data_IF_258013968417
#
_entry.id   IF_258013968417
#
_cell.length_a   1.000
_cell.length_b   1.000
_cell.length_c   1.000
_cell.angle_alpha   90.00
_cell.angle_beta   90.00
_cell.angle_gamma   90.00
#
_symmetry.space_group_name_H-M   'P 1'
#
loop_
_entity.id
_entity.type
_entity.pdbx_description
1 polymer ?
#
# COMPACT_ATOMS: atom_id res chain seq x y z
N UNK A 1 -7.48 -2.55 11.60
CA UNK A 1 -7.12 -3.63 11.40
C UNK A 1 -6.43 -4.49 12.91
N UNK A 2 -5.55 -3.77 13.77
CA UNK A 2 -5.12 -3.70 14.90
C UNK A 2 -5.50 -3.11 15.60
N UNK A 3 -5.51 -3.69 17.37
CA UNK A 3 -6.03 -2.97 18.12
C UNK A 3 -5.49 -3.53 19.69
N UNK A 4 -5.48 -2.88 20.79
CA UNK A 4 -4.77 -3.21 21.89
C UNK A 4 -3.57 -3.94 22.17
N UNK A 5 -2.40 -3.33 21.56
CA UNK A 5 -0.99 -3.60 20.96
C UNK A 5 -0.56 -2.97 22.20
N UNK A 6 -0.07 -4.42 23.34
CA UNK A 6 0.69 -4.14 24.68
C UNK A 6 1.01 -5.46 24.86
N UNK A 7 2.46 -5.65 25.17
CA UNK A 7 2.81 -6.58 26.46
C UNK A 7 3.27 -7.88 25.01
N UNK A 8 3.12 -7.91 24.04
CA UNK A 8 3.35 -8.83 22.97
C UNK A 8 2.34 -9.60 22.56
N UNK A 9 1.24 -8.82 22.77
CA UNK A 9 -0.63 -9.27 22.17
C UNK A 9 -1.05 -7.88 21.83
N UNK A 10 -1.66 -8.51 20.52
CA UNK A 10 -2.95 -7.67 19.59
C UNK A 10 -4.12 -8.36 19.04
N UNK A 11 -4.93 -7.55 19.30
CA UNK A 11 -5.45 -7.73 18.42
C UNK A 11 -6.73 -7.86 17.15
N UNK A 12 -6.95 -8.33 16.25
CA UNK A 12 -6.82 -8.47 14.93
C UNK A 12 -8.64 -8.57 14.47
N UNK A 13 -9.04 -7.86 13.65
CA UNK A 13 -10.47 -7.47 13.30
C UNK A 13 -9.77 -7.05 11.86
N UNK A 14 -10.44 -7.61 10.58
CA UNK A 14 -10.30 -7.47 9.46
C UNK A 14 -11.77 -7.73 8.68
N UNK A 15 -12.72 -6.85 8.29
CA UNK A 15 -14.06 -7.38 7.68
C UNK A 15 -15.08 -8.42 8.77
N UNK A 16 -14.33 -8.27 9.92
CA UNK A 16 -15.34 -8.92 10.51
C UNK A 16 -14.65 -10.38 11.10
N UNK A 17 -13.64 -10.76 10.85
CA UNK A 17 -12.62 -11.93 10.79
C UNK A 17 -12.20 -11.02 12.31
N UNK A 18 -11.99 -12.22 12.96
CA UNK A 18 -11.10 -11.35 14.30
C UNK A 18 -10.65 -13.08 14.74
N UNK A 19 -9.38 -12.05 15.11
CA UNK A 19 -8.00 -12.78 15.74
C UNK A 19 -7.25 -12.04 16.52
N UNK A 20 -6.13 -13.07 17.11
CA UNK A 20 -5.00 -12.25 18.21
C UNK A 20 -4.11 -12.93 17.73
N UNK A 21 -2.85 -12.07 18.08
CA UNK A 21 -1.42 -12.03 17.76
C UNK A 21 -0.88 -11.92 19.38
N UNK A 22 -0.19 -13.22 19.28
CA UNK A 22 0.94 -13.15 20.71
C UNK A 22 2.09 -13.31 20.36
N UNK A 23 2.87 -12.80 21.70
CA UNK A 23 4.47 -12.69 21.41
C UNK A 23 5.65 -13.56 20.97
N UNK A 24 4.80 -14.87 20.81
CA UNK A 24 5.40 -15.75 20.31
C UNK A 24 5.89 -15.53 18.72
N UNK A 25 5.30 -14.32 17.77
CA UNK A 25 5.83 -13.76 16.70
C UNK A 25 5.48 -13.00 16.44
N UNK A 26 6.53 -12.05 15.43
CA UNK A 26 5.99 -10.85 14.86
C UNK A 26 5.24 -10.65 14.07
N UNK A 27 3.43 -9.84 14.46
CA UNK A 27 3.16 -10.60 13.07
C UNK A 27 2.89 -9.13 12.03
N UNK A 28 3.97 -8.48 12.31
CA UNK A 28 3.91 -7.06 11.62
C UNK A 28 4.61 -7.82 10.46
N UNK A 29 6.24 -8.22 10.89
CA UNK A 29 7.12 -8.62 9.84
C UNK A 29 6.67 -10.16 9.93
N UNK A 30 6.17 -10.98 10.02
CA UNK A 30 5.45 -11.17 9.12
C UNK A 30 4.28 -11.46 7.89
N UNK A 31 3.75 -10.99 8.33
CA UNK A 31 2.53 -10.52 7.36
C UNK A 31 3.78 -9.57 6.11
N UNK A 32 4.32 -8.47 6.65
CA UNK A 32 5.43 -7.95 5.83
C UNK A 32 5.76 -8.61 4.43
N UNK A 33 7.01 -9.72 5.10
CA UNK A 33 7.66 -10.65 4.30
C UNK A 33 6.96 -11.60 3.28
N UNK A 34 5.79 -11.68 3.69
CA UNK A 34 4.92 -12.94 2.89
C UNK A 34 4.38 -11.88 1.94
N UNK A 35 3.68 -10.85 2.32
CA UNK A 35 3.48 -9.82 0.88
C UNK A 35 4.58 -9.54 0.08
N UNK A 36 6.00 -9.19 0.54
CA UNK A 36 6.98 -9.12 -0.30
C UNK A 36 7.47 -10.25 -1.12
N UNK A 37 7.33 -11.32 -0.81
CA UNK A 37 7.54 -12.65 -1.08
C UNK A 37 6.32 -13.53 -2.57
N UNK A 38 5.19 -12.92 -2.20
CA UNK A 38 4.01 -13.19 -2.91
C UNK A 38 4.22 -12.09 -4.26
N UNK A 39 4.82 -10.82 -4.00
CA UNK A 39 5.37 -9.74 -5.31
C UNK A 39 6.36 -10.20 -6.14
N UNK A 40 7.59 -10.63 -5.38
CA UNK A 40 8.73 -11.27 -6.05
C UNK A 40 8.46 -12.65 -7.06
N UNK A 41 7.11 -13.79 -6.69
CA UNK A 41 7.02 -14.35 -7.16
C UNK A 41 5.25 -14.54 -7.47
N UNK A 42 4.62 -13.84 -8.55
CA UNK A 42 3.48 -13.65 -9.13
C UNK A 42 2.51 -14.96 -8.54
N UNK A 43 3.52 -16.08 -8.61
CA UNK A 43 2.96 -17.53 -8.88
C UNK A 43 2.72 -18.20 -7.62
N UNK A 44 3.26 -17.57 -6.82
CA UNK A 44 3.52 -17.88 -4.94
C UNK A 44 2.46 -17.75 -4.37
N UNK A 45 1.57 -18.94 -3.32
CA UNK A 45 0.75 -18.71 -2.73
C UNK A 45 1.52 -18.66 -1.17
N UNK A 46 1.49 -17.66 -0.17
CA UNK A 46 2.09 -17.53 1.08
C UNK A 46 1.08 -17.07 2.26
N UNK A 47 1.35 -18.44 3.26
CA UNK A 47 0.42 -18.78 4.30
C UNK A 47 1.10 -18.27 5.71
N UNK A 48 0.80 -17.24 6.34
CA UNK A 48 1.23 -16.91 7.73
C UNK A 48 0.40 -17.59 9.10
N UNK A 49 0.60 -18.10 9.67
CA UNK A 49 0.33 -18.88 10.70
C UNK A 49 0.20 -17.87 11.28
N UNK A 50 -0.64 -17.50 12.62
CA UNK A 50 -1.13 -16.31 14.20
C UNK A 50 -1.20 -17.35 14.94
N UNK A 51 -0.15 -17.39 16.20
CA UNK A 51 -0.64 -18.22 17.34
C UNK A 51 -1.07 -17.58 18.12
N UNK A 52 -2.40 -18.01 18.68
CA UNK A 52 -3.39 -17.59 19.57
C UNK A 52 -3.19 -18.02 21.25
N UNK A 53 -1.98 -18.59 21.27
CA UNK A 53 -1.49 -19.48 22.45
C UNK A 53 -2.33 -20.50 22.62
N UNK A 54 -2.80 -21.57 22.44
CA UNK A 54 -3.40 -22.77 22.28
C UNK A 54 -4.59 -22.92 21.08
N UNK A 55 -4.75 -21.84 20.29
CA UNK A 55 -5.35 -21.89 19.25
C UNK A 55 -4.67 -21.04 17.93
N UNK A 56 -5.08 -21.33 16.38
CA UNK A 56 -4.43 -20.76 15.48
C UNK A 56 -5.33 -19.72 14.55
N UNK A 57 -4.63 -19.07 14.06
CA UNK A 57 -5.67 -18.61 12.76
C UNK A 57 -4.63 -18.65 11.26
N UNK A 58 -5.10 -18.28 10.18
CA UNK A 58 -3.86 -18.46 9.12
C UNK A 58 -4.73 -16.94 7.91
N UNK A 59 -3.20 -16.21 7.77
CA UNK A 59 -3.77 -14.92 6.92
C UNK A 59 -2.93 -15.89 5.45
N UNK A 60 -4.14 -16.19 4.08
CA UNK A 60 -3.39 -16.79 3.28
C UNK A 60 -3.30 -15.91 2.11
N UNK A 61 -2.00 -15.27 1.49
CA UNK A 61 -1.77 -14.46 0.16
C UNK A 61 -1.38 -14.70 -0.98
N UNK A 62 -2.04 -14.19 -1.74
CA UNK A 62 -1.88 -14.66 -3.22
C UNK A 62 -1.31 -13.07 -4.08
N UNK A 63 -1.06 -13.29 -5.33
CA UNK A 63 -1.02 -12.22 -5.62
C UNK A 63 -2.00 -11.04 -6.03
N UNK A 64 -3.87 -11.77 -5.63
CA UNK A 64 -4.30 -10.85 -6.26
C UNK A 64 -5.55 -10.71 -5.12
N UNK A 65 -5.49 -11.68 -4.08
CA UNK A 65 -6.63 -12.07 -3.05
C UNK A 65 -6.03 -12.04 -1.03
N UNK A 66 -6.72 -12.06 -0.29
CA UNK A 66 -6.27 -11.80 0.88
C UNK A 66 -7.12 -12.85 1.58
N UNK A 67 -6.49 -13.61 2.09
CA UNK A 67 -7.91 -14.98 2.84
C UNK A 67 -7.49 -15.41 4.27
N UNK A 68 -8.37 -15.08 5.36
CA UNK A 68 -7.87 -15.39 6.98
C UNK A 68 -9.11 -16.64 7.22
N UNK A 69 -8.87 -17.28 7.62
CA UNK A 69 -9.68 -18.45 7.99
C UNK A 69 -8.91 -19.17 9.10
N UNK A 70 -9.65 -20.38 9.81
CA UNK A 70 -9.39 -21.00 11.06
C UNK A 70 -9.72 -22.30 10.58
N UNK A 71 -8.97 -23.59 10.94
CA UNK A 71 -8.85 -25.02 10.71
C UNK A 71 -10.57 -25.66 10.95
N UNK A 72 -10.57 -24.68 12.06
CA UNK A 72 -11.86 -25.46 12.64
C UNK A 72 -13.07 -25.24 12.12
N UNK A 73 -13.21 -23.58 11.93
CA UNK A 73 -14.07 -23.02 11.03
C UNK A 73 -14.16 -22.61 9.78
N UNK A 74 -14.60 -23.20 8.67
CA UNK A 74 -14.76 -23.39 7.28
C UNK A 74 -15.07 -21.87 7.06
N UNK A 75 -15.28 -20.82 8.20
CA UNK A 75 -15.57 -19.46 7.37
C UNK A 75 -14.94 -18.80 7.02
N UNK A 76 -14.22 -18.44 5.81
CA UNK A 76 -13.25 -17.50 5.14
C UNK A 76 -13.89 -16.52 4.96
N UNK A 77 -12.90 -14.96 5.19
CA UNK A 77 -13.29 -13.58 4.88
C UNK A 77 -11.79 -13.66 4.12
N UNK A 78 -12.58 -13.15 2.71
CA UNK A 78 -11.61 -12.51 1.59
C UNK A 78 -11.58 -11.32 1.51
N UNK A 79 -10.18 -10.69 0.45
CA UNK A 79 -10.31 -9.40 0.26
C UNK A 79 -9.17 -9.10 -0.62
N UNK A 80 -9.71 -8.24 -1.62
CA UNK A 80 -8.42 -8.21 -2.32
C UNK A 80 -7.27 -7.61 -2.03
N UNK A 81 -6.28 -8.05 -2.38
CA UNK A 81 -4.70 -7.86 -1.58
C UNK A 81 -4.72 -6.19 -1.78
N UNK A 82 -4.75 -5.84 -2.59
CA UNK A 82 -5.20 -4.05 -2.34
C UNK A 82 -5.36 -3.59 -1.56
N UNK A 83 -6.98 -3.98 -1.01
CA UNK A 83 -7.41 -3.47 -0.22
C UNK A 83 -6.61 -3.70 1.45
N UNK A 84 -6.25 -5.10 1.50
CA UNK A 84 -5.37 -5.54 2.36
C UNK A 84 -4.53 -4.48 3.05
N UNK A 85 -3.78 -4.77 2.03
CA UNK A 85 -2.43 -3.56 2.07
C UNK A 85 -2.70 -2.01 2.27
N UNK A 86 -3.48 -1.70 1.94
CA UNK A 86 -4.19 -0.24 2.15
C UNK A 86 -4.64 -0.12 3.73
N UNK A 87 -5.41 -1.19 4.55
CA UNK A 87 -5.54 -1.02 5.28
C UNK A 87 -4.85 -1.28 6.55
N UNK A 88 -3.71 -2.14 6.14
CA UNK A 88 -3.04 -2.83 6.71
C UNK A 88 -1.52 -1.75 6.96
N UNK A 89 -1.20 -0.93 5.79
CA UNK A 89 -0.38 -0.19 5.84
C UNK A 89 -0.30 1.39 6.54
N UNK A 90 -1.86 1.63 6.64
CA UNK A 90 -2.26 2.87 7.58
C UNK A 90 -2.34 2.32 9.05
N UNK A 91 -2.66 1.23 9.26
CA UNK A 91 -2.99 0.36 10.63
C UNK A 91 -1.73 0.70 11.15
N UNK A 92 -0.48 0.18 10.61
CA UNK A 92 0.76 -0.48 11.24
C UNK A 92 1.27 1.12 11.17
N UNK A 93 1.39 2.06 10.40
CA UNK A 93 2.07 3.26 10.43
C UNK A 93 1.59 4.20 11.37
N UNK A 94 0.00 4.28 11.45
CA UNK A 94 -0.43 5.27 12.94
C UNK A 94 0.18 4.43 14.04
N UNK A 95 0.40 3.40 14.49
CA UNK A 95 0.89 2.77 15.95
C UNK A 95 2.17 2.19 16.03
N UNK A 96 2.59 3.02 14.32
CA UNK A 96 4.50 1.67 14.57
C UNK A 96 5.84 2.14 15.95
N UNK A 97 4.98 3.50 16.72
CA UNK A 97 5.50 3.33 18.22
C UNK A 97 5.00 2.17 19.41
N UNK A 98 3.73 1.58 19.02
CA UNK A 98 3.81 1.05 19.84
C UNK A 98 4.27 -0.36 18.67
N UNK A 99 4.40 -0.67 18.02
CA UNK A 99 4.74 -1.97 17.32
C UNK A 99 6.38 -1.99 17.49
N UNK A 100 7.41 -0.72 17.78
CA UNK A 100 8.74 -0.73 18.24
C UNK A 100 8.89 -1.14 19.17
N UNK A 101 7.91 -1.65 20.26
CA UNK A 101 7.96 -1.98 21.41
C UNK A 101 7.28 -3.48 21.92
N UNK A 102 7.05 -4.11 20.60
CA UNK A 102 6.26 -5.64 20.51
C UNK A 102 7.17 -6.70 20.87
N UNK A 103 8.90 -6.52 20.77
CA UNK A 103 9.90 -6.81 21.70
C UNK A 103 10.71 -6.01 22.54
N UNK A 104 10.43 -5.89 23.75
CA UNK A 104 11.05 -5.01 24.92
C UNK A 104 12.93 -5.40 24.07
N UNK A 105 13.25 -6.17 24.03
CA UNK A 105 14.61 -6.77 23.62
C UNK A 105 15.11 -5.65 22.87
N UNK A 106 14.11 -4.85 21.91
CA UNK A 106 15.11 -4.42 20.68
C UNK A 106 15.21 -2.75 20.99
N UNK A 107 16.38 -1.92 20.19
CA UNK A 107 15.93 -0.81 20.26
C UNK A 107 14.66 -0.12 19.05
N UNK A 108 14.17 0.51 19.86
CA UNK A 108 12.57 1.48 19.25
C UNK A 108 13.11 1.70 17.81
N UNK A 109 13.95 2.46 17.92
CA UNK A 109 13.76 3.25 16.46
C UNK A 109 14.90 1.96 15.48
N UNK A 110 15.95 1.48 15.90
CA UNK A 110 15.52 0.36 14.70
C UNK A 110 14.64 -0.29 14.27
N UNK A 111 13.75 -1.25 14.74
CA UNK A 111 12.35 -1.71 14.56
C UNK A 111 11.22 -0.74 13.78
N UNK A 112 11.61 1.08 14.35
CA UNK A 112 10.57 1.70 13.22
C UNK A 112 11.53 1.57 11.80
N UNK A 113 12.54 1.58 11.84
CA UNK A 113 13.05 2.12 10.49
C UNK A 113 13.39 0.49 9.51
N UNK A 114 13.45 -0.46 10.55
CA UNK A 114 13.11 -1.69 9.69
C UNK A 114 11.17 -2.07 9.37
N UNK A 115 10.47 -1.77 9.99
CA UNK A 115 9.01 -1.70 9.66
C UNK A 115 8.73 -0.71 8.71
N UNK A 116 9.32 0.20 8.16
CA UNK A 116 8.65 1.09 7.69
C UNK A 116 9.50 0.93 6.31
N UNK A 117 10.86 0.18 6.47
CA UNK A 117 11.65 -0.09 5.13
C UNK A 117 10.81 -1.54 4.56
N UNK A 118 10.53 -2.29 5.52
CA UNK A 118 9.21 -2.86 4.72
C UNK A 118 8.19 -3.09 3.98
N UNK A 119 7.34 -1.87 4.83
CA UNK A 119 6.39 -0.96 4.48
C UNK A 119 6.47 -0.30 2.70
N UNK A 120 7.63 0.38 2.69
CA UNK A 120 8.31 0.65 1.66
C UNK A 120 8.52 0.09 0.41
N UNK A 121 8.95 -1.34 0.44
CA UNK A 121 9.17 -2.72 -0.20
C UNK A 121 7.67 -3.17 -0.75
N UNK A 122 6.90 -3.00 0.00
CA UNK A 122 5.40 -3.01 -0.30
C UNK A 122 4.22 -2.17 -1.39
N UNK A 123 4.38 -1.30 -1.19
CA UNK A 123 3.80 -0.31 -1.25
C UNK A 123 3.83 0.70 -2.29
N UNK A 124 5.63 1.03 -2.51
CA UNK A 124 6.06 1.12 -4.15
C UNK A 124 6.25 0.78 -4.65
N UNK A 125 5.98 -0.79 -4.93
CA UNK A 125 5.71 -1.44 -6.27
C UNK A 125 3.98 -1.56 -6.80
N UNK A 126 3.59 -1.67 -5.26
CA UNK A 126 1.96 -1.97 -5.68
C UNK A 126 1.35 -0.89 -6.13
N UNK A 127 2.00 0.83 -5.90
CA UNK A 127 1.66 1.86 -6.19
C UNK A 127 2.04 2.23 -7.91
N UNK A 128 3.30 1.88 -8.13
CA UNK A 128 3.49 1.83 -9.84
C UNK A 128 2.86 0.93 -10.68
N UNK A 129 2.54 -0.42 -9.91
CA UNK A 129 1.96 -1.44 -10.95
C UNK A 129 0.59 -0.66 -11.09
N UNK A 130 -0.46 0.05 -10.21
CA UNK A 130 -1.35 0.64 -10.02
C UNK A 130 -1.39 1.07 -10.89
N UNK A 131 -0.95 2.19 -10.77
CA UNK A 131 -0.30 3.85 -11.99
C UNK A 131 -0.28 3.15 -13.62
N UNK A 132 0.83 2.19 -13.93
CA UNK A 132 0.77 1.35 -14.70
C UNK A 132 -0.52 1.23 -15.81
N UNK A 133 -0.91 0.08 -14.87
CA UNK A 133 -2.24 -0.20 -15.25
C UNK A 133 -3.46 0.94 -15.58
N UNK A 134 -3.40 1.91 -14.48
CA UNK A 134 -4.29 3.22 -14.95
C UNK A 134 -3.80 3.50 -16.09
N UNK A 135 -2.20 3.69 -16.76
CA UNK A 135 -2.07 4.32 -17.82
C UNK A 135 -2.53 3.13 -19.00
N UNK A 136 -2.49 2.05 -19.03
CA UNK A 136 -2.77 0.92 -19.69
C UNK A 136 -4.29 1.29 -20.03
N UNK A 137 -5.07 1.17 -19.36
CA UNK A 137 -6.12 1.26 -19.12
C UNK A 137 -6.89 2.24 -19.86
N UNK A 138 -6.29 3.75 -19.27
CA UNK A 138 -6.54 5.16 -20.34
C UNK A 138 -6.03 4.94 -21.75
N UNK A 139 -5.19 4.36 -21.58
CA UNK A 139 -4.76 3.87 -23.59
C UNK A 139 -5.63 2.96 -24.05
N UNK A 140 -6.49 2.21 -23.38
CA UNK A 140 -6.92 1.34 -24.24
C UNK A 140 -8.32 2.02 -24.29
N UNK A 141 -9.57 2.89 -23.81
CA UNK A 141 -10.20 3.42 -23.42
C UNK A 141 -9.95 4.31 -24.51
N UNK A 142 -9.01 5.58 -24.14
CA UNK A 142 -9.83 6.99 -24.76
C UNK A 142 -9.31 6.74 -26.10
N UNK A 143 -7.86 5.77 -26.73
CA UNK A 143 -7.57 5.85 -28.11
C UNK A 143 -8.34 5.19 -28.88
N UNK A 144 -9.26 4.63 -28.58
CA UNK A 144 -10.58 3.85 -29.48
C UNK A 144 -11.85 4.94 -29.86
N UNK A 145 -11.16 5.30 -30.95
CA UNK A 145 -12.44 5.84 -31.72
C UNK A 145 -12.12 7.49 -31.73
N UNK A 146 -10.92 7.87 -31.15
CA UNK A 146 -10.66 9.92 -31.17
C UNK A 146 -10.51 10.12 -32.93
N UNK A 147 -11.15 11.40 -32.88
CA UNK A 147 -10.83 11.80 -34.42
C UNK A 147 -10.33 13.82 -34.26
N UNK A 148 -9.33 13.86 -34.85
CA UNK A 148 -8.76 15.14 -35.09
C UNK A 148 -8.26 15.46 -33.77
N UNK A 149 -9.36 17.06 -33.45
CA UNK A 149 -8.70 17.47 -32.43
C UNK A 149 -8.65 16.87 -30.64
N UNK A 150 -9.41 15.68 -30.84
CA UNK A 150 -9.74 15.39 -29.83
C UNK A 150 -8.35 14.14 -29.14
N UNK A 151 -7.65 14.06 -30.74
CA UNK A 151 -6.81 13.15 -30.62
C UNK A 151 -5.56 13.84 -29.87
N UNK A 152 -5.14 15.06 -30.50
CA UNK A 152 -4.38 16.05 -29.59
C UNK A 152 -4.40 16.47 -27.53
N UNK A 153 -5.53 16.84 -27.29
CA UNK A 153 -5.77 16.62 -25.97
C UNK A 153 -5.54 15.46 -25.61
N UNK A 154 -5.79 14.02 -26.30
CA UNK A 154 -5.97 12.88 -25.40
C UNK A 154 -3.80 12.59 -25.42
N UNK A 155 -3.47 12.90 -26.45
CA UNK A 155 -1.76 12.87 -26.30
C UNK A 155 -1.15 13.92 -25.20
N UNK A 156 -1.98 14.79 -25.16
CA UNK A 156 -1.44 15.80 -24.15
C UNK A 156 -1.54 14.72 -22.59
N UNK A 157 -2.39 14.45 -22.51
CA UNK A 157 -2.52 14.07 -20.92
C UNK A 157 -1.86 12.88 -20.74
N UNK A 158 -1.64 12.03 -22.30
CA UNK A 158 -0.85 10.70 -21.76
C UNK A 158 0.50 11.26 -21.33
N UNK A 159 1.03 11.96 -22.34
CA UNK A 159 2.22 12.66 -22.43
C UNK A 159 2.70 12.92 -20.75
N UNK A 160 1.85 13.61 -19.98
CA UNK A 160 2.54 13.98 -18.87
C UNK A 160 1.69 13.03 -17.82
N UNK A 161 0.81 12.17 -17.75
CA UNK A 161 0.68 10.83 -17.30
C UNK A 161 2.24 9.78 -17.12
N UNK A 162 2.57 9.63 -18.41
CA UNK A 162 3.92 9.26 -18.90
C UNK A 162 5.20 10.07 -17.70
N UNK A 163 4.97 11.28 -17.92
CA UNK A 163 6.33 11.61 -17.29
C UNK A 163 6.06 12.04 -15.59
N UNK A 164 4.71 12.03 -15.08
CA UNK A 164 4.50 11.85 -13.88
C UNK A 164 4.71 10.25 -13.02
N UNK A 165 4.81 9.17 -14.18
CA UNK A 165 4.71 7.78 -13.74
C UNK A 165 6.74 7.82 -13.95
N UNK A 166 6.90 8.68 -14.55
CA UNK A 166 8.55 8.35 -14.59
C UNK A 166 9.33 9.41 -13.64
N UNK A 167 8.38 10.33 -13.02
CA UNK A 167 9.24 10.80 -11.67
C UNK A 167 8.56 10.20 -10.47
N UNK A 168 7.41 9.50 -10.16
CA UNK A 168 7.43 8.41 -9.22
C UNK A 168 8.32 7.26 -9.18
N UNK A 169 8.80 6.98 -10.27
CA UNK A 169 10.00 6.17 -10.58
C UNK A 169 11.37 6.28 -10.03
N UNK A 170 11.60 7.76 -10.52
CA UNK A 170 12.68 7.77 -10.25
C UNK A 170 12.80 9.11 -8.93
N UNK A 171 12.25 9.63 -8.20
CA UNK A 171 12.68 10.23 -6.95
C UNK A 171 11.82 9.32 -6.05
N UNK A 172 13.11 9.43 -4.92
CA UNK A 172 12.78 8.96 -3.51
C UNK A 172 11.92 9.72 -2.59
N UNK A 173 10.73 9.47 -2.41
CA UNK A 173 9.40 10.17 -1.66
C UNK A 173 9.73 9.89 -0.43
N UNK A 174 9.09 10.30 0.60
CA UNK A 174 8.91 9.54 1.79
C UNK A 174 7.70 8.14 1.98
N UNK A 175 7.83 7.13 2.86
CA UNK A 175 6.91 6.62 2.66
C UNK A 175 5.43 7.08 2.73
N UNK A 176 5.27 8.13 3.46
CA UNK A 176 3.98 8.54 3.82
C UNK A 176 3.08 9.06 2.22
N UNK A 177 4.28 9.54 1.79
CA UNK A 177 3.92 9.74 0.35
C UNK A 177 2.92 9.14 -0.33
N UNK A 178 3.76 7.61 -0.52
CA UNK A 178 4.07 6.35 -1.52
C UNK A 178 2.42 6.14 -1.15
N UNK A 179 2.16 5.61 0.36
CA UNK A 179 1.10 5.98 1.19
C UNK A 179 -0.43 6.27 0.85
N UNK A 180 -0.02 7.72 0.98
CA UNK A 180 -0.94 8.74 0.61
C UNK A 180 -1.89 8.62 -1.13
N UNK A 181 -0.72 8.53 -1.68
CA UNK A 181 -0.73 7.47 -3.40
C UNK A 181 -1.28 7.06 -3.54
N UNK A 182 -1.26 5.64 -2.98
CA UNK A 182 -1.81 4.69 -2.93
C UNK A 182 -3.10 4.31 -2.71
N UNK A 183 -3.39 5.17 -1.39
CA UNK A 183 -4.87 5.15 -1.42
C UNK A 183 -6.25 6.08 -2.37
N UNK A 184 -5.40 6.56 -3.21
CA UNK A 184 -6.11 7.77 -4.40
C UNK A 184 -6.75 6.20 -5.19
N UNK A 185 -7.72 6.23 -5.48
CA UNK A 185 -8.29 5.25 -6.78
C UNK A 185 -7.79 5.03 -7.99
N UNK A 186 -7.29 6.34 -8.95
CA UNK A 186 -6.57 6.51 -10.10
C UNK A 186 -5.05 7.45 -9.52
N UNK A 187 -3.93 7.19 -9.04
CA UNK A 187 -2.91 8.13 -8.93
C UNK A 187 -2.45 9.11 -9.53
N UNK A 188 -2.56 8.54 -10.77
CA UNK A 188 -1.81 9.36 -11.96
C UNK A 188 -2.98 10.35 -12.40
N UNK A 189 -4.47 10.26 -12.61
CA UNK A 189 -5.49 11.26 -12.58
C UNK A 189 -4.87 12.04 -11.93
N UNK A 190 -5.43 11.79 -10.49
CA UNK A 190 -5.35 12.50 -9.00
C UNK A 190 -4.31 14.01 -9.24
N UNK A 191 -2.94 13.52 -9.87
CA UNK A 191 -1.78 14.03 -9.92
C UNK A 191 -1.62 14.74 -11.23
N UNK A 192 -1.98 14.24 -12.25
CA UNK A 192 -2.60 15.20 -13.43
C UNK A 192 -3.55 16.40 -13.02
N UNK A 193 -4.74 16.06 -12.42
CA UNK A 193 -5.56 16.78 -11.89
C UNK A 193 -5.54 18.36 -11.04
N UNK A 194 -4.04 17.95 -10.11
CA UNK A 194 -2.86 19.02 -9.35
C UNK A 194 -2.61 19.59 -10.22
N UNK A 195 -1.79 19.18 -11.27
CA UNK A 195 -0.76 19.51 -12.55
C UNK A 195 -1.43 20.41 -13.08
N UNK A 196 -2.70 20.00 -13.93
CA UNK A 196 -3.89 20.79 -14.44
C UNK A 196 -4.14 22.46 -13.66
N UNK A 197 -4.03 22.70 -12.21
CA UNK A 197 -4.34 23.81 -11.67
C UNK A 197 -2.75 24.51 -11.09
N UNK A 198 -1.75 24.27 -11.65
CA UNK A 198 -0.73 24.42 -11.43
C UNK A 198 -0.10 24.88 -12.76
N UNK A 199 0.58 26.36 -12.88
CA UNK A 199 1.29 26.96 -13.84
C UNK A 199 3.02 26.03 -14.09
N UNK A 200 2.99 25.17 -13.85
CA UNK A 200 4.51 24.22 -13.18
C UNK A 200 4.91 23.51 -14.98
N UNK A 201 5.52 23.94 -15.27
CA UNK A 201 6.19 23.22 -16.23
C UNK A 201 7.60 22.49 -16.12
N UNK A 202 8.64 22.42 -14.77
CA UNK A 202 9.73 22.04 -14.45
C UNK A 202 9.32 20.86 -13.09
N UNK A 203 10.08 19.49 -13.44
CA UNK A 203 9.68 18.95 -12.60
C UNK A 203 9.84 18.99 -11.13
N UNK A 204 10.70 19.84 -10.52
CA UNK A 204 10.71 20.55 -9.63
C UNK A 204 9.75 21.20 -8.78
N UNK A 205 9.29 21.72 -9.42
CA UNK A 205 7.67 22.49 -9.33
C UNK A 205 6.80 21.47 -9.08
N UNK A 206 6.95 20.47 -9.64
CA UNK A 206 5.49 18.98 -9.71
C UNK A 206 6.15 18.19 -8.38
N UNK A 207 7.36 18.06 -7.82
CA UNK A 207 7.66 17.23 -6.48
C UNK A 207 7.34 18.44 -5.58
N UNK A 208 7.49 19.54 -5.56
CA UNK A 208 7.20 20.54 -4.31
C UNK A 208 5.83 20.47 -4.02
N UNK A 209 4.69 20.37 -5.42
CA UNK A 209 3.42 20.65 -5.22
C UNK A 209 2.79 19.19 -4.73
N UNK A 210 3.69 17.87 -5.20
CA UNK A 210 2.84 16.65 -4.63
C UNK A 210 2.79 16.65 -2.93
N UNK A 211 4.23 17.87 -3.00
CA UNK A 211 4.73 17.40 -1.09
C UNK A 211 3.61 18.35 -0.25
N UNK A 212 3.29 19.49 -0.89
CA UNK A 212 2.12 20.28 -0.61
C UNK A 212 1.09 20.08 -0.66
N UNK A 213 0.55 19.48 -1.67
CA UNK A 213 -1.02 19.02 -1.67
C UNK A 213 -1.34 17.84 -0.67
N UNK A 214 0.24 16.75 -0.42
CA UNK A 214 -0.31 15.91 0.66
C UNK A 214 -0.25 16.77 2.21
N UNK A 215 0.18 17.68 1.90
CA UNK A 215 0.26 18.25 3.54
C UNK A 215 -1.42 18.92 3.89
N UNK A 216 -1.63 19.78 3.60
CA UNK A 216 -2.90 20.33 3.18
C UNK A 216 -3.94 19.32 3.39
N UNK A 217 -3.78 17.76 2.70
CA UNK A 217 -4.78 17.40 2.59
C UNK A 217 -4.73 16.38 4.28
N UNK A 218 -3.79 16.14 4.96
CA UNK A 218 -3.57 15.99 6.12
C UNK A 218 -3.58 16.52 7.09
N UNK A 219 -4.04 17.95 7.01
CA UNK A 219 -4.19 18.75 8.01
C UNK A 219 -5.67 19.37 8.29
N UNK A 220 -6.59 18.76 7.15
CA UNK A 220 -7.89 19.31 7.17
C UNK A 220 -8.28 17.87 8.39
#
# INVERSE_FOLDING_TARGET
MFSNIKNGWADFDFKGFKGVCSYIQDPVKDICQALINTFEDNSKEVVVEMDEEGSKWFLKITSNDVCMYREENPKEVKSSRENFIKEFTNDVCRDIELWSKWEPENDPKSVCDDIESMLYDIVFPELIEKCQDELKNWKEIQLKGLKGEEIFKCAYELTYKEELLAILESVDFDLGTYIWLFNKDLPLDYLYGIWLHCDASVTDILIDMILEEKRMELDD
#
